data_IF_557554701628
#
_entry.id   IF_557554701628
#
_cell.length_a   1.000
_cell.length_b   1.000
_cell.length_c   1.000
_cell.angle_alpha   90.00
_cell.angle_beta   90.00
_cell.angle_gamma   90.00
#
_symmetry.space_group_name_H-M   'P 1'
#
loop_
_entity.id
_entity.type
_entity.pdbx_description
1 polymer ?
#
# COMPACT_ATOMS: atom_id res chain seq x y z
N UNK A 1 38.34 19.56 -45.12
CA UNK A 1 37.35 18.05 -45.20
C UNK A 1 37.76 18.40 -43.66
N UNK A 2 35.62 19.00 -43.66
CA UNK A 2 34.86 17.80 -43.54
C UNK A 2 34.62 17.32 -42.06
N UNK A 3 33.16 17.92 -41.35
CA UNK A 3 32.90 17.17 -40.18
C UNK A 3 31.49 16.88 -40.14
N UNK A 4 31.31 16.36 -38.89
CA UNK A 4 30.32 15.24 -38.97
C UNK A 4 29.94 15.25 -37.01
N UNK A 5 29.04 16.13 -36.66
CA UNK A 5 29.17 15.56 -34.84
C UNK A 5 28.40 14.31 -35.03
N UNK A 6 28.71 13.99 -33.52
CA UNK A 6 27.46 12.74 -33.20
C UNK A 6 27.36 13.15 -31.50
N UNK A 7 25.97 13.10 -31.38
CA UNK A 7 24.83 13.54 -30.83
C UNK A 7 24.43 12.94 -29.81
N UNK A 8 24.22 13.09 -28.38
CA UNK A 8 23.92 12.29 -27.19
C UNK A 8 22.38 11.97 -27.25
N UNK A 9 21.88 10.69 -26.71
CA UNK A 9 21.20 9.85 -26.54
C UNK A 9 20.36 10.11 -25.89
N UNK A 10 19.45 11.57 -25.62
CA UNK A 10 18.37 11.83 -25.19
C UNK A 10 17.06 11.03 -25.92
N UNK A 11 15.82 10.57 -25.26
CA UNK A 11 14.79 10.92 -25.62
C UNK A 11 14.14 9.39 -26.85
N UNK A 12 14.00 8.30 -26.38
CA UNK A 12 12.95 7.32 -26.90
C UNK A 12 12.59 6.42 -26.25
N UNK A 13 10.92 6.17 -25.63
CA UNK A 13 10.45 5.11 -25.25
C UNK A 13 9.20 5.40 -24.78
N UNK A 14 8.18 6.15 -25.07
CA UNK A 14 6.46 5.81 -25.17
C UNK A 14 6.49 4.34 -25.79
N UNK A 15 5.44 3.29 -24.70
CA UNK A 15 5.03 2.11 -25.29
C UNK A 15 3.92 2.31 -24.48
N UNK A 16 3.18 2.85 -25.34
CA UNK A 16 1.58 2.88 -25.76
C UNK A 16 0.47 1.00 -25.41
N UNK A 17 -0.17 0.35 -24.85
CA UNK A 17 -0.63 -0.88 -25.09
C UNK A 17 -1.50 -0.64 -26.44
N UNK A 18 -0.81 -1.43 -27.32
CA UNK A 18 -1.46 -2.40 -28.29
C UNK A 18 -2.09 -3.22 -28.21
N UNK A 19 -3.53 -2.95 -27.95
CA UNK A 19 -4.18 -4.43 -28.25
C UNK A 19 -4.23 -4.97 -29.28
N UNK A 20 -3.95 -6.65 -29.38
CA UNK A 20 -3.99 -7.63 -30.06
C UNK A 20 -5.39 -8.16 -29.67
N UNK A 21 -6.23 -7.50 -30.50
CA UNK A 21 -7.45 -8.65 -31.14
C UNK A 21 -7.46 -9.80 -31.80
N UNK A 22 -7.72 -10.97 -31.38
CA UNK A 22 -8.22 -12.14 -32.21
C UNK A 22 -8.99 -13.09 -31.48
N UNK A 23 -10.29 -13.62 -32.27
CA UNK A 23 -10.76 -14.76 -32.15
C UNK A 23 -11.51 -15.55 -30.93
N UNK A 24 -12.88 -15.09 -30.34
CA UNK A 24 -13.91 -16.31 -29.91
C UNK A 24 -14.03 -17.57 -30.43
N UNK A 25 -13.89 -18.56 -30.11
CA UNK A 25 -15.46 -19.83 -30.21
C UNK A 25 -16.41 -19.59 -29.48
N UNK A 26 -17.57 -19.37 -30.42
CA UNK A 26 -19.30 -19.10 -29.43
C UNK A 26 -19.74 -20.53 -28.92
N UNK A 27 -19.75 -20.30 -27.74
CA UNK A 27 -20.62 -21.14 -27.31
C UNK A 27 -22.62 -20.74 -26.44
N UNK A 28 -23.52 -20.93 -27.78
CA UNK A 28 -24.91 -20.36 -27.00
C UNK A 28 -25.62 -21.16 -25.69
N UNK A 29 -26.55 -20.62 -25.07
CA UNK A 29 -27.21 -21.13 -24.30
C UNK A 29 -28.36 -22.20 -24.81
N UNK A 30 -28.58 -23.32 -23.86
CA UNK A 30 -30.11 -23.71 -24.27
C UNK A 30 -30.75 -23.97 -22.83
N UNK A 31 -32.21 -24.45 -22.85
CA UNK A 31 -32.99 -23.58 -21.97
C UNK A 31 -33.42 -24.19 -21.11
N UNK A 32 -34.18 -23.73 -19.84
CA UNK A 32 -34.65 -24.54 -18.70
C UNK A 32 -35.39 -25.64 -18.87
N UNK A 33 -35.90 -26.94 -17.80
CA UNK A 33 -36.84 -27.75 -17.35
C UNK A 33 -37.20 -27.38 -15.64
N UNK A 34 -37.93 -27.09 -15.63
CA UNK A 34 -38.56 -26.84 -13.90
C UNK A 34 -39.07 -28.41 -13.29
N UNK A 35 -38.54 -28.70 -11.88
CA UNK A 35 -39.42 -29.24 -11.12
C UNK A 35 -39.02 -29.71 -9.88
N UNK A 36 -39.62 -29.46 -8.88
CA UNK A 36 -40.29 -29.92 -7.41
C UNK A 36 -38.93 -30.52 -6.37
N UNK A 37 -39.35 -29.70 -5.57
CA UNK A 37 -39.42 -30.74 -4.11
C UNK A 37 -38.48 -31.95 -3.73
N UNK A 38 -37.56 -32.14 -3.07
CA UNK A 38 -38.48 -33.33 -2.09
C UNK A 38 -37.28 -32.41 -0.37
N UNK A 39 -38.04 -32.65 0.31
CA UNK A 39 -37.17 -32.98 1.86
C UNK A 39 -36.54 -34.03 1.99
N UNK A 40 -35.92 -34.21 2.63
CA UNK A 40 -35.23 -35.36 3.34
C UNK A 40 -34.27 -34.98 4.91
N UNK A 41 -34.69 -35.42 5.76
CA UNK A 41 -33.67 -35.40 7.43
C UNK A 41 -32.58 -36.46 7.26
N UNK A 42 -31.63 -36.57 7.50
CA UNK A 42 -30.68 -37.63 7.52
C UNK A 42 -30.50 -37.27 9.18
N UNK A 43 -30.15 -38.20 9.88
CA UNK A 43 -29.74 -37.90 11.42
C UNK A 43 -28.37 -38.05 11.69
N UNK A 44 -28.47 -37.64 13.52
CA UNK A 44 -27.11 -38.13 13.54
C UNK A 44 -26.49 -39.92 13.54
N UNK A 45 -25.40 -39.87 13.33
CA UNK A 45 -24.39 -40.86 14.31
C UNK A 45 -23.03 -40.32 14.80
N UNK A 46 -22.59 -41.08 15.68
CA UNK A 46 -21.57 -40.91 16.21
C UNK A 46 -20.06 -41.73 15.52
N UNK A 47 -19.13 -41.05 16.03
CA UNK A 47 -17.84 -41.82 16.25
C UNK A 47 -16.63 -41.14 16.26
N UNK A 48 -16.08 -41.19 16.84
CA UNK A 48 -14.87 -40.20 18.06
C UNK A 48 -13.59 -40.61 17.11
N UNK A 49 -12.58 -39.92 17.47
CA UNK A 49 -11.06 -39.91 16.99
C UNK A 49 -10.32 -41.15 16.94
N UNK A 50 -9.32 -41.00 15.95
CA UNK A 50 -7.89 -41.75 16.18
C UNK A 50 -6.88 -40.45 15.54
N UNK A 51 -6.17 -40.37 16.14
CA UNK A 51 -5.15 -39.37 15.79
C UNK A 51 -3.99 -40.11 14.41
N UNK A 52 -3.53 -39.63 13.85
CA UNK A 52 -1.68 -39.91 12.90
C UNK A 52 -1.77 -38.61 12.21
N UNK A 53 -0.76 -37.91 13.00
CA UNK A 53 -0.22 -36.45 12.11
C UNK A 53 0.83 -36.71 11.34
N UNK A 54 0.81 -36.48 10.10
CA UNK A 54 1.69 -37.26 8.79
C UNK A 54 2.67 -35.82 8.76
N UNK A 55 3.54 -34.90 9.55
CA UNK A 55 4.25 -34.18 9.27
C UNK A 55 5.51 -34.28 7.96
N UNK A 56 5.64 -33.81 6.42
CA UNK A 56 6.17 -34.57 5.30
C UNK A 56 7.12 -33.49 5.43
N UNK A 57 8.38 -33.48 5.61
CA UNK A 57 9.99 -32.36 5.34
C UNK A 57 10.27 -33.52 4.34
N UNK A 58 11.36 -33.01 3.26
CA UNK A 58 12.00 -33.76 2.39
C UNK A 58 13.91 -33.09 2.55
N UNK A 59 14.49 -33.59 3.06
CA UNK A 59 15.74 -33.75 3.78
C UNK A 59 16.32 -34.93 3.94
N UNK A 60 17.60 -35.55 3.73
CA UNK A 60 18.42 -36.85 4.53
C UNK A 60 18.95 -36.35 5.85
N UNK A 61 18.86 -37.66 6.04
CA UNK A 61 18.67 -37.52 7.86
C UNK A 61 20.52 -37.82 8.37
N UNK A 62 21.53 -37.30 9.21
CA UNK A 62 22.51 -37.97 9.69
C UNK A 62 22.22 -37.89 11.41
N UNK A 63 22.39 -39.07 12.26
CA UNK A 63 22.30 -39.11 13.43
C UNK A 63 22.91 -37.91 14.61
N UNK A 64 22.16 -37.36 15.53
CA UNK A 64 22.01 -38.52 16.68
C UNK A 64 23.40 -37.75 17.90
N UNK A 65 23.07 -37.48 18.69
CA UNK A 65 23.31 -38.15 19.95
C UNK A 65 22.31 -36.59 21.25
N UNK A 66 21.68 -36.63 22.01
CA UNK A 66 22.05 -36.77 23.93
C UNK A 66 22.11 -35.46 24.05
N UNK A 67 22.11 -35.19 25.27
CA UNK A 67 21.26 -35.23 26.15
C UNK A 67 20.73 -34.01 26.96
N UNK A 68 19.87 -34.16 27.78
CA UNK A 68 19.92 -33.70 29.08
C UNK A 68 19.66 -32.00 29.70
N UNK A 69 18.13 -32.17 30.22
CA UNK A 69 17.45 -31.05 30.51
C UNK A 69 18.13 -30.08 31.90
N UNK A 70 18.05 -28.81 32.45
CA UNK A 70 17.86 -28.22 33.72
C UNK A 70 18.87 -27.68 34.49
N UNK A 71 18.60 -26.57 35.52
CA UNK A 71 19.30 -26.17 36.45
C UNK A 71 20.55 -25.81 36.29
N UNK A 72 20.46 -24.07 36.82
CA UNK A 72 20.71 -23.68 37.73
C UNK A 72 20.15 -22.19 38.28
N UNK A 73 19.94 -22.15 39.95
CA UNK A 73 19.52 -20.66 40.55
C UNK A 73 20.30 -21.11 41.76
N UNK A 74 21.32 -20.51 42.50
CA UNK A 74 21.16 -19.92 43.66
C UNK A 74 22.67 -19.17 44.03
N UNK A 75 22.67 -18.06 44.13
CA UNK A 75 23.32 -17.41 45.54
C UNK A 75 24.92 -17.16 46.08
N UNK A 76 25.17 -16.56 46.68
CA UNK A 76 24.95 -15.58 47.99
C UNK A 76 24.80 -13.76 47.89
N UNK A 77 25.18 -12.98 48.01
CA UNK A 77 24.99 -12.34 49.62
C UNK A 77 24.66 -11.22 49.46
N UNK A 78 24.21 -10.39 49.84
CA UNK A 78 22.99 -10.05 51.38
C UNK A 78 24.05 -9.34 52.60
N UNK A 79 23.08 -8.21 53.19
CA UNK A 79 24.05 -7.57 53.99
C UNK A 79 24.24 -6.06 53.44
N UNK A 80 23.76 -4.90 54.13
CA UNK A 80 22.77 -4.13 55.03
C UNK A 80 23.06 -3.24 55.13
N UNK A 81 21.45 -2.38 54.72
CA UNK A 81 21.26 -1.04 55.53
C UNK A 81 21.73 0.91 55.31
N UNK A 82 21.07 1.47 55.04
CA UNK A 82 20.64 2.71 54.94
C UNK A 82 21.23 3.69 54.32
N UNK A 83 20.40 4.73 54.11
CA UNK A 83 19.77 6.03 54.04
C UNK A 83 20.76 7.07 52.82
N UNK A 84 19.98 7.74 52.29
CA UNK A 84 19.54 8.91 51.55
C UNK A 84 20.66 9.72 50.17
N UNK A 85 19.95 10.67 50.08
CA UNK A 85 20.42 11.83 48.71
C UNK A 85 21.21 11.33 47.61
N UNK A 86 20.37 12.21 46.78
CA UNK A 86 20.79 12.79 45.67
C UNK A 86 22.26 12.51 44.92
N UNK A 87 22.00 11.79 43.53
CA UNK A 87 22.91 12.59 42.40
C UNK A 87 22.22 12.56 41.27
N UNK A 88 22.49 13.25 40.10
CA UNK A 88 21.88 13.03 38.70
C UNK A 88 22.55 11.66 38.11
N UNK A 89 21.96 10.67 37.53
CA UNK A 89 22.36 9.51 36.88
C UNK A 89 21.90 9.54 34.96
N UNK A 90 22.86 9.99 34.12
CA UNK A 90 22.89 10.38 32.56
C UNK A 90 22.46 9.17 31.79
N UNK A 91 21.57 8.71 31.63
CA UNK A 91 20.75 7.43 30.74
C UNK A 91 21.59 7.78 30.03
N UNK A 92 22.93 6.95 28.97
CA UNK A 92 22.94 6.85 28.15
C UNK A 92 22.25 5.30 27.23
N UNK A 93 20.90 5.54 26.63
CA UNK A 93 19.94 5.28 25.72
C UNK A 93 21.10 4.14 24.94
N UNK A 94 20.78 3.16 24.69
CA UNK A 94 21.40 2.57 23.58
C UNK A 94 21.05 3.06 22.06
N UNK A 95 22.41 3.82 21.83
CA UNK A 95 22.00 4.55 20.08
C UNK A 95 22.40 3.49 18.84
N UNK A 96 21.40 2.52 19.14
CA UNK A 96 21.65 1.16 17.76
C UNK A 96 20.77 0.81 17.16
N UNK A 97 19.16 1.00 17.63
CA UNK A 97 18.27 0.46 17.31
C UNK A 97 17.32 1.45 16.39
N UNK A 98 17.48 2.79 16.62
CA UNK A 98 16.57 3.90 16.07
C UNK A 98 16.59 4.06 14.50
N UNK A 99 17.87 4.37 14.31
CA UNK A 99 18.57 4.51 13.07
C UNK A 99 17.64 3.93 11.62
N UNK A 100 16.58 3.09 11.80
CA UNK A 100 16.08 2.02 10.74
C UNK A 100 14.56 2.82 10.48
N UNK A 101 13.59 3.78 11.46
CA UNK A 101 12.56 4.00 11.36
C UNK A 101 12.00 5.46 10.43
N UNK A 102 11.70 5.33 9.15
CA UNK A 102 11.45 6.14 8.27
C UNK A 102 10.33 6.95 8.63
N UNK A 103 9.90 8.30 9.49
CA UNK A 103 9.03 9.27 9.29
C UNK A 103 8.62 9.58 8.79
N UNK A 104 7.59 9.03 7.77
CA UNK A 104 6.74 9.72 7.25
C UNK A 104 5.53 10.69 7.44
N UNK A 105 5.69 10.20 9.16
CA UNK A 105 4.07 10.54 9.49
C UNK A 105 3.77 12.45 9.44
N UNK A 106 4.65 12.69 9.35
CA UNK A 106 4.87 14.91 9.00
C UNK A 106 5.28 14.88 7.77
N UNK A 107 5.27 15.81 7.71
CA UNK A 107 5.38 16.85 6.15
C UNK A 107 6.77 17.60 6.39
N UNK A 108 8.02 17.24 6.15
CA UNK A 108 8.83 18.19 5.71
C UNK A 108 8.97 19.74 6.59
N UNK A 109 9.31 20.36 7.36
CA UNK A 109 9.08 21.47 7.15
C UNK A 109 9.85 22.48 5.82
N UNK A 110 9.53 23.47 5.70
CA UNK A 110 9.64 24.12 4.13
C UNK A 110 10.79 24.91 4.61
N UNK A 111 11.38 25.04 5.85
CA UNK A 111 12.88 25.86 6.03
C UNK A 111 13.93 25.16 4.72
N UNK A 112 13.75 24.80 4.09
CA UNK A 112 14.58 24.96 2.62
C UNK A 112 15.34 26.33 3.10
N UNK A 113 14.83 27.49 3.14
CA UNK A 113 14.98 28.79 3.66
C UNK A 113 15.88 29.01 4.65
N UNK A 114 16.33 28.10 5.33
CA UNK A 114 17.53 27.98 5.78
C UNK A 114 19.34 27.32 5.88
N UNK A 115 18.96 26.62 4.75
CA UNK A 115 20.04 26.07 4.08
C UNK A 115 20.85 27.30 3.15
N UNK A 116 22.47 27.28 3.75
CA UNK A 116 22.57 28.61 3.07
C UNK A 116 22.98 28.17 1.71
N UNK A 117 23.87 28.68 0.66
CA UNK A 117 24.23 28.54 -0.52
C UNK A 117 25.32 27.34 -0.77
N UNK A 118 25.89 27.27 0.21
CA UNK A 118 27.04 25.62 0.33
C UNK A 118 26.42 24.67 0.30
N UNK A 119 25.33 24.62 1.69
CA UNK A 119 24.57 23.41 1.75
C UNK A 119 24.00 23.09 0.53
N UNK A 120 23.26 23.77 -0.43
CA UNK A 120 22.32 23.97 -1.74
C UNK A 120 23.40 23.29 -2.68
N UNK A 121 24.94 23.67 -2.47
CA UNK A 121 25.21 23.27 -3.74
C UNK A 121 26.13 21.88 -3.52
N UNK A 122 26.47 21.10 -2.55
CA UNK A 122 26.95 20.10 -2.50
C UNK A 122 25.96 18.65 -1.94
N UNK A 123 24.72 19.50 -1.89
CA UNK A 123 23.27 18.20 -2.57
C UNK A 123 22.78 18.67 -3.72
N UNK A 124 23.89 19.22 -4.90
CA UNK A 124 23.39 19.37 -6.16
C UNK A 124 22.28 19.70 -6.58
N UNK A 125 21.52 20.92 -5.37
CA UNK A 125 20.37 21.77 -6.18
C UNK A 125 20.48 22.97 -6.27
N UNK A 126 20.13 23.02 -7.81
CA UNK A 126 20.11 24.22 -8.15
C UNK A 126 19.18 25.24 -7.73
N UNK A 127 19.39 26.98 -7.45
CA UNK A 127 18.78 27.57 -6.69
C UNK A 127 17.37 27.62 -7.20
N UNK A 128 16.27 27.79 -6.17
CA UNK A 128 14.91 27.38 -6.05
C UNK A 128 14.31 28.37 -6.86
N UNK A 129 14.10 27.73 -8.18
CA UNK A 129 13.11 28.35 -9.32
C UNK A 129 11.96 29.06 -8.80
N UNK A 130 11.71 29.96 -8.77
CA UNK A 130 11.14 30.58 -8.38
C UNK A 130 9.18 30.81 -8.70
N UNK A 131 9.30 29.65 -10.05
CA UNK A 131 7.88 29.53 -10.41
C UNK A 131 7.82 27.71 -9.96
N UNK A 132 8.53 27.27 -9.32
CA UNK A 132 8.51 25.46 -9.32
C UNK A 132 7.16 25.56 -8.12
N UNK A 133 7.00 24.77 -8.52
CA UNK A 133 5.49 24.40 -7.07
C UNK A 133 5.47 23.21 -6.71
N UNK A 134 5.21 23.04 -6.02
CA UNK A 134 5.31 21.61 -4.72
C UNK A 134 4.41 21.49 -3.72
N UNK A 135 4.16 20.44 -3.75
CA UNK A 135 3.10 19.92 -2.44
C UNK A 135 2.04 18.82 -2.03
N UNK A 136 1.53 18.42 -1.54
CA UNK A 136 1.03 17.60 -0.64
C UNK A 136 -0.15 17.37 -1.03
N UNK A 137 -0.97 16.01 -1.55
CA UNK A 137 -2.23 15.97 -2.05
C UNK A 137 -2.71 14.71 -1.93
N UNK A 138 -3.74 14.30 -0.67
CA UNK A 138 -4.94 13.70 -0.19
C UNK A 138 -5.61 12.76 -1.15
N UNK A 139 -5.81 12.29 -1.70
CA UNK A 139 -6.40 10.82 -2.39
C UNK A 139 -7.32 10.60 -1.79
N UNK A 140 -8.78 10.88 -1.46
CA UNK A 140 -9.36 10.46 -0.48
C UNK A 140 -10.47 9.75 -1.48
N UNK A 141 -11.58 9.28 -0.50
CA UNK A 141 -12.79 8.61 -0.70
C UNK A 141 -12.81 7.53 -0.54
N UNK A 142 -14.00 6.62 -0.73
CA UNK A 142 -14.57 4.99 -0.41
C UNK A 142 -14.09 3.80 -1.17
N UNK A 143 -14.27 2.45 -0.87
CA UNK A 143 -12.94 1.48 -1.06
C UNK A 143 -13.23 1.42 -3.09
N UNK A 144 -12.47 0.98 -3.15
CA UNK A 144 -13.39 0.60 -5.20
C UNK A 144 -13.63 1.97 -5.85
N UNK A 145 -13.55 2.61 -5.32
CA UNK A 145 -13.55 4.20 -6.78
C UNK A 145 -12.31 4.26 -7.32
N UNK A 146 -11.24 3.62 -7.43
CA UNK A 146 -10.33 3.79 -7.78
C UNK A 146 -9.11 4.61 -7.75
N UNK A 147 -8.84 4.77 -6.73
CA UNK A 147 -7.61 5.83 -6.07
C UNK A 147 -6.29 5.44 -6.52
N UNK A 148 -6.09 4.79 -5.73
CA UNK A 148 -4.80 3.68 -6.42
C UNK A 148 -4.38 3.48 -8.32
N UNK A 149 -5.74 3.28 -8.88
CA UNK A 149 -5.19 3.80 -10.51
C UNK A 149 -5.21 4.83 -10.96
N UNK A 150 -6.06 6.20 -10.55
CA UNK A 150 -5.44 7.50 -10.60
C UNK A 150 -4.32 7.90 -10.13
N UNK A 151 -3.44 7.35 -9.15
CA UNK A 151 -2.61 7.65 -8.51
C UNK A 151 -1.28 7.24 -9.42
N UNK A 152 -1.53 5.60 -9.72
CA UNK A 152 -0.54 4.92 -10.26
C UNK A 152 -0.51 5.77 -12.22
N UNK A 153 -1.60 6.31 -12.35
CA UNK A 153 -1.94 6.68 -13.70
C UNK A 153 -1.78 8.33 -13.37
N UNK A 154 -1.80 8.90 -12.77
CA UNK A 154 -0.70 10.28 -12.59
C UNK A 154 0.82 10.01 -12.80
N UNK A 155 1.26 9.15 -12.23
CA UNK A 155 2.71 8.85 -11.84
C UNK A 155 3.30 8.27 -12.96
N UNK A 156 2.82 7.68 -13.82
CA UNK A 156 3.13 6.47 -15.41
C UNK A 156 3.50 5.06 -14.61
N UNK A 157 3.66 4.74 -13.42
CA UNK A 157 4.10 3.60 -12.75
C UNK A 157 3.03 3.34 -11.75
N UNK A 158 3.21 1.95 -11.81
CA UNK A 158 2.55 0.81 -10.75
C UNK A 158 3.09 0.48 -9.51
N UNK A 159 2.56 1.94 -8.65
CA UNK A 159 3.35 1.59 -7.33
C UNK A 159 2.23 1.09 -6.09
N UNK A 160 0.90 1.45 -6.17
CA UNK A 160 -0.07 0.95 -5.76
C UNK A 160 -1.14 -0.36 -6.17
N UNK A 161 -1.83 -1.35 -4.90
CA UNK A 161 -2.35 -2.59 -5.80
C UNK A 161 -3.73 -1.93 -6.63
N UNK A 162 -4.22 -2.63 -7.11
CA UNK A 162 -5.38 -2.38 -8.00
C UNK A 162 -5.83 -3.84 -8.45
N UNK A 163 -7.29 -3.85 -7.61
CA UNK A 163 -8.12 -5.37 -7.84
C UNK A 163 -9.61 -4.48 -7.49
N UNK A 164 -10.78 -5.34 -7.72
CA UNK A 164 -12.20 -4.97 -7.55
C UNK A 164 -12.82 -5.38 -6.14
N UNK A 165 -11.71 -5.51 -5.07
CA UNK A 165 -11.70 -6.08 -3.48
C UNK A 165 -11.26 -4.81 -2.77
N UNK A 166 -12.10 -4.88 -2.32
CA UNK A 166 -11.97 -3.60 -0.91
C UNK A 166 -10.74 -3.87 -0.19
N UNK A 167 -10.57 -2.47 0.77
CA UNK A 167 -9.10 -2.85 1.80
C UNK A 167 -7.96 -3.13 1.22
N UNK A 168 -7.87 -2.84 -0.09
CA UNK A 168 -6.20 -3.04 -0.36
C UNK A 168 -5.39 -2.31 -0.03
N UNK A 169 -5.32 -0.51 -0.15
CA UNK A 169 -4.30 0.27 0.50
C UNK A 169 -4.67 0.04 1.85
N UNK A 170 -3.38 -0.11 2.79
CA UNK A 170 -3.40 -0.21 3.84
C UNK A 170 -2.65 0.85 4.82
N UNK A 171 -1.55 0.64 4.19
CA UNK A 171 -0.50 1.76 4.58
C UNK A 171 -0.67 2.67 3.57
N UNK A 172 -0.34 3.89 3.76
CA UNK A 172 -0.29 5.14 3.13
C UNK A 172 0.81 5.30 2.15
N UNK A 173 0.62 5.20 0.71
CA UNK A 173 1.79 5.04 0.13
C UNK A 173 1.82 6.20 -0.45
N UNK A 174 3.24 6.76 -0.71
CA UNK A 174 3.35 8.30 -0.96
C UNK A 174 3.90 7.87 -2.28
N UNK A 175 3.65 8.44 -3.41
CA UNK A 175 3.63 8.54 -5.22
C UNK A 175 3.81 10.45 -5.74
N UNK A 176 4.87 10.04 -5.97
CA UNK A 176 5.97 11.47 -5.69
C UNK A 176 6.08 11.17 -7.90
N UNK A 177 5.44 12.36 -7.83
CA UNK A 177 5.24 13.02 -9.82
C UNK A 177 6.28 14.43 -9.96
N UNK A 178 7.29 14.01 -10.17
CA UNK A 178 8.08 15.20 -11.03
C UNK A 178 7.94 15.55 -11.51
N UNK A 179 8.60 16.79 -11.83
CA UNK A 179 9.06 17.75 -13.37
C UNK A 179 9.77 18.54 -13.30
N UNK A 180 10.59 19.36 -14.26
CA UNK A 180 11.36 20.77 -14.28
C UNK A 180 10.61 21.68 -13.30
N UNK A 181 9.15 22.20 -13.70
CA UNK A 181 8.48 23.05 -12.56
C UNK A 181 7.68 22.80 -12.19
N UNK A 182 7.45 21.33 -11.37
CA UNK A 182 6.81 21.33 -10.33
C UNK A 182 7.62 19.68 -9.60
N UNK A 183 6.95 19.22 -8.52
CA UNK A 183 6.68 18.14 -7.63
C UNK A 183 5.54 17.71 -7.18
N UNK A 184 4.83 17.34 -7.60
CA UNK A 184 3.25 16.87 -7.17
C UNK A 184 3.27 15.55 -5.94
N UNK A 185 2.94 15.59 -4.85
CA UNK A 185 3.38 14.63 -4.00
C UNK A 185 2.21 14.04 -3.21
N UNK A 186 1.63 12.58 -4.31
CA UNK A 186 0.33 12.02 -3.89
C UNK A 186 0.32 11.23 -2.69
N UNK A 187 -0.52 11.31 -1.71
CA UNK A 187 -0.31 10.00 -0.57
C UNK A 187 -1.88 9.06 -1.02
N UNK A 188 -1.63 8.13 -1.32
CA UNK A 188 -2.65 6.72 -1.66
C UNK A 188 -2.72 6.49 -0.42
N UNK A 189 -4.27 6.89 -0.03
CA UNK A 189 -4.57 6.74 1.51
C UNK A 189 -5.82 5.59 1.21
N UNK A 190 -6.02 4.34 2.51
CA UNK A 190 -6.65 3.52 2.61
C UNK A 190 -8.28 4.28 2.38
N UNK A 191 -9.10 3.31 1.75
CA UNK A 191 -10.73 3.76 1.51
C UNK A 191 -11.37 3.72 2.40
N UNK A 192 -12.18 5.25 3.27
CA UNK A 192 -13.04 5.07 4.12
C UNK A 192 -13.24 3.99 4.74
N UNK A 193 -13.69 3.99 6.02
CA UNK A 193 -14.18 2.53 6.25
C UNK A 193 -15.47 2.90 7.49
N UNK A 194 -16.47 2.78 7.49
CA UNK A 194 -17.61 3.04 7.82
C UNK A 194 -18.07 2.40 9.51
N UNK A 195 -17.22 1.14 9.09
CA UNK A 195 -17.47 -0.15 10.41
C UNK A 195 -15.67 -0.50 10.84
N UNK A 196 -15.18 0.22 11.91
CA UNK A 196 -13.73 -0.14 12.32
C UNK A 196 -13.86 -1.53 12.70
N UNK A 197 -14.06 -2.86 12.54
CA UNK A 197 -13.67 -4.07 13.55
C UNK A 197 -12.62 -4.52 14.39
N UNK A 198 -11.42 -3.57 13.35
CA UNK A 198 -10.17 -3.99 14.24
C UNK A 198 -9.52 -3.03 14.47
N UNK A 199 -8.65 -3.40 15.16
CA UNK A 199 -7.36 -2.20 15.84
C UNK A 199 -6.56 -1.73 14.35
N UNK A 200 -6.33 -2.65 13.58
CA UNK A 200 -5.89 -2.32 12.20
C UNK A 200 -6.87 -1.00 11.92
N UNK A 201 -8.46 -1.43 11.53
CA UNK A 201 -8.83 0.02 10.60
C UNK A 201 -9.24 1.31 11.09
N UNK A 202 -9.01 0.69 12.84
CA UNK A 202 -8.57 2.51 13.24
C UNK A 202 -7.42 2.98 13.13
N UNK A 203 -6.05 2.42 12.57
CA UNK A 203 -5.36 3.23 12.59
C UNK A 203 -5.39 3.40 11.32
N UNK A 204 -5.13 2.48 10.15
CA UNK A 204 -5.63 2.99 8.74
C UNK A 204 -6.45 4.28 8.78
N UNK A 205 -7.26 4.41 9.13
CA UNK A 205 -8.54 6.06 9.14
C UNK A 205 -7.70 6.35 9.88
N UNK A 206 -6.93 6.82 11.01
CA UNK A 206 -5.90 7.51 11.52
C UNK A 206 -4.96 7.83 10.45
N UNK A 207 -4.06 7.24 9.71
CA UNK A 207 -3.37 7.37 8.14
C UNK A 207 -4.25 8.14 7.14
N UNK A 208 -5.67 7.98 7.13
CA UNK A 208 -5.99 9.13 6.20
C UNK A 208 -6.37 10.43 6.83
N UNK A 209 -6.42 10.91 8.05
CA UNK A 209 -6.59 12.12 8.57
C UNK A 209 -5.70 12.59 8.78
N UNK A 210 -4.17 11.69 8.89
CA UNK A 210 -2.94 12.55 9.15
C UNK A 210 -2.50 12.48 7.42
N UNK A 211 -2.99 12.00 6.62
CA UNK A 211 -3.02 12.52 4.66
C UNK A 211 -3.17 13.61 4.70
N UNK A 212 -4.60 13.75 5.04
CA UNK A 212 -5.26 14.98 4.34
C UNK A 212 -5.01 15.85 5.52
N UNK A 213 -4.79 16.05 6.77
CA UNK A 213 -4.45 17.28 7.48
C UNK A 213 -3.20 18.04 6.74
N UNK A 214 -2.46 16.86 7.06
CA UNK A 214 -1.18 17.80 6.38
C UNK A 214 -1.30 17.86 4.43
N UNK A 215 -1.93 17.57 3.82
CA UNK A 215 -2.52 18.04 2.44
C UNK A 215 -2.26 19.28 1.91
N UNK A 216 -1.73 19.76 1.19
CA UNK A 216 -1.76 21.39 0.38
C UNK A 216 -3.32 21.36 -0.07
N UNK A 217 -3.52 19.93 -0.77
CA UNK A 217 -4.91 19.90 -1.64
C UNK A 217 -5.37 18.44 -1.74
N UNK A 218 -6.70 18.54 -1.38
CA UNK A 218 -7.15 17.31 -1.61
C UNK A 218 -8.51 16.97 -2.73
N UNK A 219 -8.03 15.80 -2.99
CA UNK A 219 -8.81 15.24 -4.12
C UNK A 219 -9.77 13.53 -3.93
N UNK A 220 -11.01 13.93 -4.02
CA UNK A 220 -11.97 13.38 -3.32
C UNK A 220 -12.86 12.35 -4.76
N UNK A 221 -12.47 10.83 -4.40
CA UNK A 221 -13.05 10.29 -5.28
C UNK A 221 -14.25 9.52 -5.40
N UNK A 222 -15.47 9.85 -6.57
CA UNK A 222 -16.94 8.61 -6.38
C UNK A 222 -16.57 7.84 -7.62
N UNK A 223 -17.32 6.99 -7.30
CA UNK A 223 -17.88 6.27 -8.07
C UNK A 223 -18.86 6.57 -9.86
N UNK A 224 -18.59 6.91 -10.52
CA UNK A 224 -19.44 7.95 -11.23
C UNK A 224 -20.58 6.65 -11.62
N UNK A 225 -20.57 5.71 -11.33
CA UNK A 225 -21.56 4.11 -12.02
C UNK A 225 -22.70 4.44 -10.90
N UNK A 226 -22.23 4.60 -9.29
CA UNK A 226 -23.31 4.87 -8.27
C UNK A 226 -24.39 5.82 -8.45
N UNK A 227 -25.53 6.34 -8.03
CA UNK A 227 -26.06 7.15 -7.59
C UNK A 227 -25.49 8.12 -6.96
N UNK A 228 -25.47 9.27 -6.98
CA UNK A 228 -24.84 10.37 -6.49
C UNK A 228 -25.45 10.65 -4.82
N UNK A 229 -24.25 10.32 -4.29
CA UNK A 229 -24.56 10.03 -2.45
C UNK A 229 -23.92 11.78 -1.86
N UNK A 230 -23.91 11.79 -0.69
CA UNK A 230 -23.01 13.01 0.30
C UNK A 230 -21.85 12.56 0.16
N UNK A 231 -20.98 13.22 0.50
CA UNK A 231 -19.42 13.18 0.60
C UNK A 231 -18.77 13.64 2.27
N UNK A 232 -20.11 14.11 2.87
CA UNK A 232 -19.84 14.23 4.22
C UNK A 232 -19.34 13.04 5.30
N UNK A 233 -19.59 12.19 4.89
CA UNK A 233 -18.80 11.17 5.83
C UNK A 233 -17.22 10.61 5.94
N UNK A 234 -17.16 10.54 4.06
CA UNK A 234 -15.62 11.24 3.37
C UNK A 234 -14.75 12.01 3.88
N UNK A 235 -15.74 13.33 4.17
CA UNK A 235 -15.17 14.69 4.24
C UNK A 235 -14.47 14.23 6.02
N UNK A 236 -15.51 14.07 6.62
CA UNK A 236 -15.72 14.25 8.44
C UNK A 236 -14.89 12.63 8.74
N UNK A 237 -14.35 11.39 8.07
CA UNK A 237 -13.71 10.28 8.65
C UNK A 237 -12.30 10.57 8.04
N UNK A 238 -12.01 11.56 6.87
CA UNK A 238 -10.98 12.07 6.23
C UNK A 238 -10.28 12.74 6.78
N UNK A 239 -10.87 14.24 6.68
CA UNK A 239 -9.89 15.16 7.30
C UNK A 239 -10.58 15.39 8.75
N UNK A 240 -11.58 14.89 9.54
CA UNK A 240 -12.01 15.62 10.51
C UNK A 240 -12.81 16.49 10.82
N UNK A 241 -12.99 17.05 12.11
CA UNK A 241 -14.14 17.85 12.27
C UNK A 241 -13.23 19.75 11.96
N UNK A 242 -12.96 19.89 10.95
CA UNK A 242 -12.36 21.03 9.98
C UNK A 242 -12.77 22.64 10.47
N UNK A 243 -13.46 22.55 11.83
CA UNK A 243 -14.29 24.20 12.40
C UNK A 243 -13.14 24.90 12.93
N UNK A 244 -11.96 24.59 12.78
CA UNK A 244 -10.84 25.11 13.62
C UNK A 244 -9.66 25.29 12.32
N UNK A 245 -10.13 25.59 11.36
CA UNK A 245 -9.09 25.84 10.25
C UNK A 245 -9.92 25.91 8.53
N UNK A 246 -9.49 26.93 7.79
CA UNK A 246 -9.95 26.84 6.65
C UNK A 246 -9.67 26.06 6.01
N UNK A 247 -10.74 24.67 5.11
CA UNK A 247 -9.95 23.55 4.28
C UNK A 247 -9.71 24.38 3.20
N UNK A 248 -8.32 22.93 2.73
CA UNK A 248 -7.38 23.03 1.87
C UNK A 248 -8.22 22.96 0.26
N UNK A 249 -7.99 23.14 -0.45
CA UNK A 249 -8.49 23.21 -2.25
C UNK A 249 -9.07 21.94 -2.07
N UNK A 250 -10.68 21.54 -2.24
CA UNK A 250 -11.01 20.22 -2.93
C UNK A 250 -11.34 20.21 -4.18
N UNK A 251 -11.07 19.21 -4.81
CA UNK A 251 -11.64 18.78 -6.49
C UNK A 251 -12.06 17.23 -5.79
N UNK A 252 -13.41 17.53 -6.48
CA UNK A 252 -14.44 16.06 -6.39
C UNK A 252 -14.27 15.25 -8.16
N UNK A 253 -13.87 13.70 -8.34
CA UNK A 253 -13.47 13.26 -8.87
C UNK A 253 -14.44 12.57 -9.37
N UNK A 254 -15.11 12.47 -10.38
CA UNK A 254 -15.96 11.81 -10.71
C UNK A 254 -15.49 10.48 -11.75
N UNK A 255 -14.52 9.20 -10.79
CA UNK A 255 -14.03 8.40 -12.06
C UNK A 255 -15.22 7.29 -12.63
N UNK A 256 -14.21 6.35 -12.99
CA UNK A 256 -15.47 5.52 -14.52
C UNK A 256 -16.42 5.83 -14.93
N UNK A 257 -15.63 7.22 -15.77
CA UNK A 257 -16.94 7.91 -16.90
C UNK A 257 -17.16 6.98 -18.05
N UNK A 258 -15.79 6.10 -18.30
CA UNK A 258 -15.87 4.48 -19.66
C UNK A 258 -17.14 3.94 -19.50
N UNK A 259 -17.92 4.02 -18.66
CA UNK A 259 -18.58 2.64 -18.08
C UNK A 259 -20.69 3.32 -18.16
N UNK A 260 -20.56 4.96 -18.65
CA UNK A 260 -21.40 5.68 -18.09
C UNK A 260 -22.35 6.42 -19.67
N UNK A 261 -23.26 6.50 -19.73
CA UNK A 261 -23.67 7.55 -20.91
C UNK A 261 -23.47 9.22 -20.99
N UNK A 262 -23.18 9.46 -21.60
CA UNK A 262 -22.88 11.37 -21.44
C UNK A 262 -23.81 11.97 -20.98
N UNK A 263 -25.05 11.62 -21.44
CA UNK A 263 -26.35 12.36 -20.92
C UNK A 263 -26.79 12.14 -18.99
N UNK A 264 -25.84 11.31 -18.90
CA UNK A 264 -26.41 10.80 -17.47
C UNK A 264 -25.15 11.37 -16.22
N UNK A 265 -23.81 11.27 -16.97
CA UNK A 265 -23.06 12.17 -16.30
C UNK A 265 -23.34 13.43 -16.21
N UNK A 266 -23.41 14.24 -17.64
CA UNK A 266 -24.01 15.80 -16.89
C UNK A 266 -24.65 15.46 -16.04
N UNK A 267 -26.21 15.05 -15.58
CA UNK A 267 -26.54 14.72 -14.34
C UNK A 267 -26.36 14.82 -13.09
N UNK A 268 -25.12 14.49 -13.16
CA UNK A 268 -24.64 13.71 -11.80
C UNK A 268 -23.56 15.02 -11.83
N UNK A 269 -22.86 15.29 -12.43
CA UNK A 269 -21.95 16.18 -12.26
C UNK A 269 -22.67 17.37 -11.68
N UNK A 270 -24.14 18.55 -12.54
CA UNK A 270 -24.84 19.25 -12.01
C UNK A 270 -25.71 19.17 -10.55
N UNK A 271 -25.55 17.55 -9.89
CA UNK A 271 -25.73 16.92 -8.94
C UNK A 271 -24.63 17.43 -7.66
N UNK A 272 -23.51 16.98 -8.26
CA UNK A 272 -22.48 17.31 -7.53
C UNK A 272 -22.00 18.94 -7.11
N UNK A 273 -22.03 19.88 -8.47
CA UNK A 273 -21.44 21.05 -7.94
C UNK A 273 -22.43 21.81 -7.37
N UNK A 274 -23.56 21.29 -6.89
CA UNK A 274 -25.12 21.70 -6.35
C UNK A 274 -25.19 21.62 -4.90
N UNK A 275 -24.69 20.24 -4.54
CA UNK A 275 -24.94 19.37 -3.15
C UNK A 275 -23.60 18.80 -2.72
N UNK A 276 -22.29 19.42 -3.16
CA UNK A 276 -21.03 19.46 -2.05
C UNK A 276 -20.28 20.57 -2.41
N UNK A 277 -19.84 20.99 -1.25
CA UNK A 277 -18.89 21.51 -1.00
C UNK A 277 -17.56 21.86 -1.52
N UNK A 278 -17.49 21.84 -2.71
CA UNK A 278 -16.31 21.23 -3.20
C UNK A 278 -15.67 22.68 -4.16
N UNK A 279 -14.34 23.01 -4.59
CA UNK A 279 -14.09 23.70 -5.74
C UNK A 279 -14.57 23.59 -7.24
N UNK A 280 -14.48 22.61 -7.38
CA UNK A 280 -14.72 21.55 -8.59
C UNK A 280 -14.97 20.64 -9.00
N UNK A 281 -15.48 20.14 -9.96
CA UNK A 281 -15.99 18.00 -10.18
C UNK A 281 -15.23 18.26 -11.55
N UNK A 282 -14.37 16.95 -11.73
CA UNK A 282 -13.98 16.68 -13.03
C UNK A 282 -14.24 15.26 -13.07
N UNK A 283 -15.06 14.93 -14.02
CA UNK A 283 -15.59 13.57 -14.96
C UNK A 283 -14.03 12.44 -15.10
N UNK A 284 -13.62 11.35 -14.96
CA UNK A 284 -12.55 10.92 -15.66
C UNK A 284 -12.55 9.74 -15.44
N UNK A 285 -11.68 8.94 -16.62
CA UNK A 285 -11.46 7.26 -16.23
C UNK A 285 -9.88 7.17 -16.41
N UNK A 286 -9.82 6.75 -15.13
CA UNK A 286 -8.44 6.65 -14.08
C UNK A 286 -8.08 5.36 -15.23
N UNK A 287 -8.41 4.57 -15.49
CA UNK A 287 -8.27 3.34 -16.43
C UNK A 287 -7.43 3.71 -17.65
N UNK A 288 -8.09 4.24 -18.41
CA UNK A 288 -8.19 5.05 -19.80
C UNK A 288 -7.73 6.53 -19.69
N UNK A 289 -6.68 6.77 -18.61
CA UNK A 289 -6.29 8.47 -18.56
C UNK A 289 -6.77 9.70 -18.86
N UNK A 290 -8.59 9.48 -19.32
CA UNK A 290 -9.35 10.01 -20.10
C UNK A 290 -10.00 11.46 -19.10
N UNK A 291 -9.06 12.36 -18.91
CA UNK A 291 -9.31 13.30 -17.74
C UNK A 291 -8.62 13.73 -16.54
N UNK A 292 -7.55 12.73 -16.64
CA UNK A 292 -6.49 12.95 -15.73
C UNK A 292 -5.56 13.91 -15.81
N UNK A 293 -5.17 14.48 -16.95
CA UNK A 293 -4.22 15.34 -17.10
C UNK A 293 -5.36 16.96 -16.84
N UNK A 294 -6.17 16.96 -16.89
CA UNK A 294 -7.22 18.10 -16.52
C UNK A 294 -7.43 18.05 -14.81
N UNK A 295 -7.52 16.66 -14.57
CA UNK A 295 -7.09 16.82 -12.84
C UNK A 295 -5.33 17.10 -12.29
N UNK A 296 -4.59 17.14 -12.99
CA UNK A 296 -3.09 17.36 -12.68
C UNK A 296 -3.21 18.96 -12.95
N UNK A 297 -3.29 19.35 -13.66
CA UNK A 297 -3.42 20.84 -14.37
C UNK A 297 -4.50 21.80 -13.29
N UNK A 298 -5.44 20.92 -12.85
CA UNK A 298 -6.11 21.92 -11.35
C UNK A 298 -5.56 21.38 -10.02
N UNK A 299 -4.94 20.41 -9.98
CA UNK A 299 -3.87 20.49 -8.78
C UNK A 299 -2.72 21.82 -8.57
N UNK A 300 -2.27 21.22 -9.69
CA UNK A 300 -1.14 22.09 -9.70
C UNK A 300 -0.68 23.82 -9.96
N UNK A 301 -2.38 24.23 -9.67
CA UNK A 301 -3.20 25.50 -9.77
C UNK A 301 -3.53 26.24 -8.31
N UNK A 302 -3.45 24.97 -7.74
CA UNK A 302 -3.75 24.75 -6.55
C UNK A 302 -2.31 24.76 -5.50
N UNK A 303 -1.27 23.82 -5.72
CA UNK A 303 0.37 23.81 -5.35
C UNK A 303 0.71 25.58 -5.39
N UNK A 304 1.13 25.57 -3.96
CA UNK A 304 2.00 26.59 -3.96
C UNK A 304 3.53 26.76 -4.04
N UNK A 305 4.20 28.03 -4.61
CA UNK A 305 5.32 27.57 -4.96
C UNK A 305 6.63 27.41 -3.86
N UNK A 306 7.74 26.67 -4.55
CA UNK A 306 8.67 25.86 -3.33
C UNK A 306 9.39 25.11 -4.11
N UNK A 307 10.44 24.81 -3.36
CA UNK A 307 11.65 23.78 -3.82
C UNK A 307 11.17 22.50 -3.87
N UNK A 308 11.57 21.32 -4.52
CA UNK A 308 10.54 19.87 -4.27
C UNK A 308 11.82 19.32 -2.80
N UNK A 309 10.38 18.58 -2.32
CA UNK A 309 10.69 17.81 -1.06
C UNK A 309 11.61 16.45 -1.30
N UNK A 310 11.90 16.14 -2.51
CA UNK A 310 12.42 14.54 -2.73
C UNK A 310 13.12 14.91 -4.43
N UNK A 311 14.30 14.02 -4.46
CA UNK A 311 14.86 14.14 -5.51
C UNK A 311 13.62 13.67 -7.00
N UNK A 312 14.29 14.20 -8.08
CA UNK A 312 13.51 14.25 -9.35
C UNK A 312 12.91 13.01 -9.76
N UNK A 313 14.22 12.12 -9.74
CA UNK A 313 14.03 10.59 -10.03
C UNK A 313 13.09 9.49 -9.12
N UNK A 314 13.06 9.74 -7.77
CA UNK A 314 12.35 8.83 -7.25
C UNK A 314 10.92 9.09 -7.37
N UNK A 315 9.70 7.50 -7.60
CA UNK A 315 8.90 8.08 -7.64
C UNK A 315 7.81 7.50 -6.30
N UNK A 316 8.63 6.99 -5.06
CA UNK A 316 8.21 7.01 -3.31
C UNK A 316 9.50 6.98 -2.88
N UNK A 317 9.09 7.35 -1.33
CA UNK A 317 10.08 7.03 -0.39
C UNK A 317 10.37 5.49 0.21
N UNK A 318 9.35 4.93 -0.27
CA UNK A 318 9.08 3.40 0.12
C UNK A 318 10.14 2.54 -0.67
N UNK A 319 11.15 1.68 0.90
CA UNK A 319 12.00 0.67 0.25
C UNK A 319 11.61 -0.66 -1.07
N UNK A 320 12.24 -0.73 -1.37
CA UNK A 320 12.01 -2.09 -2.41
C UNK A 320 11.36 -2.79 -2.12
N UNK A 321 11.66 -3.68 -0.65
CA UNK A 321 11.20 -4.57 0.22
C UNK A 321 9.63 -4.13 0.78
N UNK A 322 9.29 -3.09 0.62
CA UNK A 322 7.88 -2.58 0.86
C UNK A 322 7.00 -2.67 -0.53
N UNK A 323 7.61 -2.91 -1.66
CA UNK A 323 6.66 -3.08 -2.90
C UNK A 323 7.35 -5.05 -3.07
N UNK A 324 7.91 -5.48 -2.95
CA UNK A 324 8.19 -6.71 -2.30
C UNK A 324 6.85 -7.70 -1.73
N UNK A 325 6.83 -6.70 -0.73
CA UNK A 325 5.54 -7.14 0.08
C UNK A 325 4.69 -6.90 -0.36
N UNK A 326 4.05 -6.09 -0.94
CA UNK A 326 2.41 -5.09 -1.48
C UNK A 326 2.62 -6.06 -2.61
N UNK A 327 3.32 -6.38 -3.74
CA UNK A 327 3.45 -7.44 -4.79
C UNK A 327 2.84 -8.81 -4.48
N UNK A 328 3.24 -9.24 -3.50
CA UNK A 328 2.66 -10.41 -2.81
C UNK A 328 1.10 -10.23 -2.90
N UNK A 329 1.19 -9.40 -1.81
CA UNK A 329 -0.28 -9.17 -0.98
C UNK A 329 -0.75 -8.73 -2.30
N UNK A 330 -0.83 -8.36 -3.25
CA UNK A 330 -1.73 -8.13 -4.73
C UNK A 330 -1.78 -9.88 -5.06
N UNK A 331 -1.02 -10.45 -5.40
CA UNK A 331 -0.96 -11.91 -5.60
C UNK A 331 -2.31 -12.74 -5.11
N UNK A 332 -1.85 -12.35 -3.27
CA UNK A 332 -3.00 -13.08 -1.77
C UNK A 332 -4.38 -12.35 -2.59
N UNK A 333 -4.52 -11.00 -3.08
CA UNK A 333 -6.00 -10.42 -3.25
C UNK A 333 -6.40 -10.72 -4.82
N UNK A 334 -5.37 -11.40 -5.61
CA UNK A 334 -6.19 -11.76 -7.34
C UNK A 334 -6.22 -13.20 -6.82
N UNK A 335 -5.71 -14.25 -6.31
CA UNK A 335 -5.72 -15.50 -6.10
C UNK A 335 -6.89 -15.79 -4.96
N UNK A 336 -6.93 -15.11 -4.00
CA UNK A 336 -8.02 -16.04 -2.89
C UNK A 336 -9.37 -15.21 -2.54
N UNK A 337 -10.47 -15.92 -1.87
CA UNK A 337 -11.75 -14.85 -1.57
C UNK A 337 -11.77 -14.91 -0.17
N UNK A 338 -13.28 -14.33 -0.26
CA UNK A 338 -13.64 -14.60 1.27
C UNK A 338 -12.83 -13.94 2.09
N UNK A 339 -12.81 -14.06 3.57
CA UNK A 339 -12.26 -13.63 4.44
C UNK A 339 -9.95 -13.85 4.00
N UNK A 340 -10.31 -14.49 3.66
CA UNK A 340 -8.74 -15.07 3.34
C UNK A 340 -7.72 -13.77 2.95
N UNK A 341 -7.72 -13.17 2.14
CA UNK A 341 -7.06 -11.42 2.09
C UNK A 341 -6.72 -11.02 2.79
N UNK A 342 -8.73 -10.72 3.59
CA UNK A 342 -8.28 -9.72 4.70
C UNK A 342 -7.78 -9.74 5.92
N UNK A 343 -7.59 -11.41 6.10
CA UNK A 343 -6.60 -11.89 7.11
C UNK A 343 -5.49 -12.08 6.84
N UNK A 344 -4.34 -11.37 5.74
CA UNK A 344 -3.46 -11.92 5.31
C UNK A 344 -2.18 -10.40 5.62
N UNK A 345 -1.37 -10.59 6.46
CA UNK A 345 -0.30 -9.48 6.42
C UNK A 345 0.88 -10.27 5.63
N UNK A 346 1.77 -9.55 5.01
CA UNK A 346 3.03 -9.68 4.46
C UNK A 346 4.38 -9.03 4.52
N UNK A 347 5.54 -9.74 5.25
CA UNK A 347 6.42 -9.18 5.54
C UNK A 347 7.56 -9.62 5.13
N UNK A 348 8.91 -9.09 4.26
CA UNK A 348 10.23 -9.78 3.85
C UNK A 348 11.19 -9.97 4.97
N UNK A 349 11.33 -11.21 5.38
CA UNK A 349 12.39 -10.89 6.38
C UNK A 349 14.14 -11.57 5.86
N UNK A 350 13.59 -11.38 4.97
CA UNK A 350 15.24 -11.04 4.01
C UNK A 350 15.86 -11.07 3.03
N UNK A 351 16.14 -10.07 2.14
CA UNK A 351 16.75 -9.54 0.94
C UNK A 351 18.12 -9.12 0.85
N UNK A 352 18.92 -10.61 0.22
CA UNK A 352 20.48 -10.58 -0.38
C UNK A 352 20.43 -10.41 -1.66
N UNK A 353 21.15 -9.23 -2.43
CA UNK A 353 21.50 -9.38 -3.73
C UNK A 353 22.77 -10.14 -3.92
N UNK A 354 22.87 -10.94 -4.74
CA UNK A 354 23.52 -11.86 -5.40
C UNK A 354 24.37 -11.59 -6.92
N UNK A 355 25.04 -11.28 -7.00
CA UNK A 355 25.83 -10.53 -8.19
C UNK A 355 25.78 -11.33 -9.26
N UNK A 356 26.07 -12.80 -9.25
CA UNK A 356 26.24 -13.73 -9.93
C UNK A 356 25.26 -14.78 -10.05
N UNK A 357 24.39 -14.67 -9.36
CA UNK A 357 23.03 -15.08 -9.26
C UNK A 357 21.61 -14.53 -9.09
N UNK A 358 20.77 -15.13 -9.27
CA UNK A 358 19.31 -14.74 -8.87
C UNK A 358 19.37 -13.75 -7.12
N UNK A 359 18.51 -12.92 -6.60
CA UNK A 359 18.83 -12.19 -5.52
C UNK A 359 17.50 -13.42 -4.48
N UNK A 360 17.99 -13.56 -2.99
CA UNK A 360 17.53 -14.18 -2.21
C UNK A 360 16.75 -13.17 -1.75
N UNK A 361 15.10 -13.44 -2.03
CA UNK A 361 14.00 -12.75 -1.37
C UNK A 361 13.56 -13.84 -0.21
N UNK A 362 13.25 -13.56 0.99
CA UNK A 362 12.48 -14.47 1.86
C UNK A 362 11.17 -13.49 2.75
N UNK A 363 10.04 -14.14 2.01
CA UNK A 363 8.91 -13.61 2.49
C UNK A 363 7.97 -14.17 3.46
N UNK A 364 7.43 -13.75 4.13
CA UNK A 364 6.17 -14.36 5.65
C UNK A 364 5.22 -13.26 5.34
N UNK A 365 3.98 -14.71 4.79
CA UNK A 365 2.64 -14.68 4.75
C UNK A 365 2.05 -14.64 6.47
N UNK A 366 1.65 -14.01 7.07
CA UNK A 366 1.05 -13.78 8.65
C UNK A 366 -0.64 -13.70 8.70
N UNK A 367 -1.38 -14.87 8.86
CA UNK A 367 -2.69 -15.08 8.91
C UNK A 367 -3.21 -15.36 10.52
N UNK A 368 -4.25 -15.23 10.78
CA UNK A 368 -5.16 -14.89 11.92
C UNK A 368 -5.07 -16.61 12.47
N UNK A 369 -5.09 -17.31 11.80
CA UNK A 369 -5.99 -18.69 11.55
C UNK A 369 -5.11 -19.51 11.08
N UNK A 370 -5.47 -20.95 11.56
CA UNK A 370 -5.12 -22.39 10.86
C UNK A 370 -5.60 -22.74 9.48
N UNK A 371 -6.71 -22.49 9.59
CA UNK A 371 -7.62 -22.41 8.70
C UNK A 371 -7.40 -21.95 7.34
N UNK A 372 -6.81 -20.47 7.53
CA UNK A 372 -6.49 -19.61 6.27
C UNK A 372 -5.10 -20.44 6.01
N UNK A 373 -4.16 -20.64 7.26
CA UNK A 373 -2.77 -21.15 6.31
C UNK A 373 -2.95 -22.23 5.57
N UNK A 374 -3.89 -23.36 5.88
CA UNK A 374 -4.36 -24.56 5.07
C UNK A 374 -4.69 -23.81 4.32
N UNK A 375 -5.74 -23.10 3.77
CA UNK A 375 -6.03 -22.49 2.23
C UNK A 375 -5.04 -22.28 1.37
N UNK A 376 -4.28 -20.81 1.99
CA UNK A 376 -2.92 -20.26 1.44
C UNK A 376 -1.97 -21.74 0.68
N UNK A 377 -1.43 -22.36 1.47
CA UNK A 377 -1.05 -23.84 1.40
C UNK A 377 -1.46 -24.32 0.29
N UNK A 378 -2.89 -24.91 0.84
CA UNK A 378 -3.56 -25.50 -0.44
C UNK A 378 -3.50 -26.97 -0.48
N UNK A 379 -3.94 -27.87 -0.73
CA UNK A 379 -3.15 -29.36 -1.84
C UNK A 379 -1.84 -29.34 -2.07
N UNK A 380 -1.56 -30.31 -1.20
CA UNK A 380 0.24 -30.87 -1.95
C UNK A 380 0.93 -28.69 -1.62
N UNK A 381 0.64 -27.94 -1.16
CA UNK A 381 1.03 -26.85 -1.55
C UNK A 381 0.90 -25.80 -3.05
N UNK A 382 0.25 -26.67 -3.70
CA UNK A 382 -0.49 -26.10 -4.91
C UNK A 382 -0.90 -24.93 -5.19
N UNK A 383 -1.04 -24.27 -3.91
CA UNK A 383 -1.85 -23.20 -3.86
C UNK A 383 -0.84 -21.76 -3.53
N UNK A 384 -0.25 -22.19 -2.79
CA UNK A 384 1.18 -21.48 -2.04
C UNK A 384 1.90 -21.08 -3.48
N UNK A 385 2.25 -22.78 -4.03
CA UNK A 385 3.21 -22.96 -5.44
C UNK A 385 2.87 -21.39 -6.77
N UNK A 386 1.45 -21.57 -6.78
CA UNK A 386 0.80 -20.64 -8.15
C UNK A 386 1.01 -19.26 -7.45
N UNK A 387 0.83 -18.85 -5.84
CA UNK A 387 0.78 -17.60 -5.61
C UNK A 387 2.65 -17.28 -5.86
N UNK A 388 3.45 -18.10 -5.43
CA UNK A 388 4.90 -17.66 -4.95
C UNK A 388 5.45 -17.53 -6.84
N UNK A 389 4.95 -18.44 -7.78
CA UNK A 389 5.20 -17.91 -8.86
C UNK A 389 5.08 -17.07 -9.70
N UNK A 390 3.42 -16.20 -9.90
CA UNK A 390 2.74 -14.99 -9.77
C UNK A 390 4.01 -14.20 -9.19
N UNK A 391 3.87 -14.00 -8.06
CA UNK A 391 4.42 -12.82 -6.78
C UNK A 391 5.85 -12.60 -7.38
N UNK A 392 6.67 -13.58 -8.01
CA UNK A 392 7.83 -13.66 -8.07
C UNK A 392 8.19 -13.62 -9.76
N UNK A 393 7.53 -13.32 -10.86
CA UNK A 393 7.57 -12.78 -11.85
C UNK A 393 6.92 -11.30 -12.12
N UNK A 394 6.08 -10.93 -11.29
CA UNK A 394 5.94 -9.54 -10.81
C UNK A 394 6.76 -8.49 -10.05
N UNK A 395 8.10 -9.59 -8.90
CA UNK A 395 8.82 -9.02 -8.46
C UNK A 395 10.34 -8.93 -9.51
N UNK A 396 10.09 -10.03 -10.43
CA UNK A 396 11.17 -10.06 -11.19
C UNK A 396 10.95 -8.81 -12.24
N UNK A 397 10.14 -8.16 -12.53
CA UNK A 397 9.39 -7.33 -13.75
C UNK A 397 9.72 -5.54 -12.88
N UNK A 398 9.69 -5.20 -11.32
CA UNK A 398 9.71 -4.32 -10.66
C UNK A 398 11.30 -4.42 -10.27
N UNK A 399 11.84 -5.12 -10.19
CA UNK A 399 13.16 -4.90 -9.65
C UNK A 399 14.30 -5.41 -11.38
N UNK A 400 13.80 -5.46 -12.56
CA UNK A 400 14.32 -5.84 -13.42
C UNK A 400 15.73 -6.65 -13.11
N UNK A 401 15.84 -7.54 -12.23
CA UNK A 401 16.36 -8.70 -11.58
C UNK A 401 16.17 -10.10 -11.87
N UNK A 402 16.65 -10.75 -11.87
CA UNK A 402 15.88 -12.57 -11.33
C UNK A 402 16.27 -12.33 -10.01
N UNK A 403 15.05 -13.44 -9.28
CA UNK A 403 15.34 -13.63 -7.91
C UNK A 403 14.64 -14.73 -7.86
N UNK A 404 15.14 -15.59 -6.71
CA UNK A 404 14.48 -16.66 -5.78
C UNK A 404 13.90 -16.41 -4.41
N UNK A 405 12.46 -16.04 -5.03
CA UNK A 405 11.06 -15.96 -3.64
C UNK A 405 11.10 -16.95 -2.92
N UNK A 406 10.97 -16.98 -1.80
CA UNK A 406 10.71 -18.74 -0.92
C UNK A 406 9.80 -17.38 0.00
N UNK A 407 8.61 -18.24 0.04
CA UNK A 407 7.37 -17.44 0.90
C UNK A 407 7.23 -18.65 2.03
N UNK A 408 7.28 -18.12 2.87
CA UNK A 408 6.59 -18.99 4.49
C UNK A 408 5.12 -18.51 5.04
N UNK A 409 4.47 -19.58 5.61
CA UNK A 409 2.83 -19.22 6.05
C UNK A 409 2.58 -19.56 7.31
N UNK A 410 2.70 -18.17 7.89
CA UNK A 410 2.74 -18.14 10.27
C UNK A 410 1.67 -17.92 10.17
N UNK A 411 0.86 -18.65 11.30
CA UNK A 411 -0.36 -17.95 12.36
C UNK A 411 -0.05 -16.96 13.25
N UNK A 412 -0.57 -16.14 13.61
CA UNK A 412 -0.31 -15.16 14.55
C UNK A 412 -1.32 -14.79 15.05
N UNK A 413 -2.44 -15.45 15.97
CA UNK A 413 -3.94 -15.34 16.35
C UNK A 413 -3.95 -13.87 16.58
N UNK A 414 -5.13 -13.12 16.20
CA UNK A 414 -5.73 -12.00 16.75
C UNK A 414 -4.31 -11.14 16.08
N UNK A 415 -3.63 -11.34 15.02
CA UNK A 415 -2.53 -9.72 14.65
C UNK A 415 -2.84 -8.71 14.68
N UNK A 416 -4.66 -8.86 14.20
CA UNK A 416 -5.28 -7.44 13.52
C UNK A 416 -5.90 -6.35 14.73
N UNK A 417 -5.74 -7.29 15.94
CA UNK A 417 -6.06 -6.21 17.26
C UNK A 417 -5.16 -5.76 18.25
N UNK A 418 -3.77 -6.67 17.59
CA UNK A 418 -2.00 -6.46 18.79
C UNK A 418 -1.98 -4.97 17.79
N UNK A 419 -1.69 -4.46 18.96
CA UNK A 419 -1.03 -2.93 18.29
C UNK A 419 0.60 -2.92 18.63
N UNK A 420 0.84 -3.46 19.38
CA UNK A 420 2.55 -4.04 19.11
C UNK A 420 3.24 -4.30 17.87
N UNK A 421 2.03 -5.46 17.29
CA UNK A 421 2.28 -5.98 16.12
C UNK A 421 1.92 -4.91 14.44
N UNK A 422 0.69 -4.13 15.21
CA UNK A 422 0.68 -3.46 14.09
C UNK A 422 0.87 -2.34 14.05
N UNK A 423 2.32 -1.55 15.13
CA UNK A 423 3.13 -0.43 14.97
C UNK A 423 4.45 -1.62 14.06
N UNK A 424 4.83 -2.23 14.84
CA UNK A 424 5.80 -3.29 13.99
C UNK A 424 6.00 -3.47 12.52
N UNK A 425 4.48 -4.25 12.29
CA UNK A 425 4.39 -3.95 10.54
C UNK A 425 4.38 -2.66 9.60
N UNK A 426 4.62 -1.55 10.41
CA UNK A 426 4.34 -0.49 9.72
C UNK A 426 3.31 0.56 9.39
N UNK A 427 1.77 0.14 10.39
CA UNK A 427 0.90 0.37 10.45
C UNK A 427 0.27 1.83 11.15
N UNK A 428 1.46 2.44 11.91
CA UNK A 428 1.90 3.52 12.78
C UNK A 428 2.32 4.57 12.24
N UNK A 429 2.32 4.72 11.38
CA UNK A 429 2.83 6.23 10.03
C UNK A 429 4.33 6.06 9.99
N UNK A 430 5.03 4.83 10.94
CA UNK A 430 6.46 4.55 9.93
C UNK A 430 6.14 3.38 9.66
N UNK A 431 7.25 2.99 8.21
CA UNK A 431 7.81 2.02 7.84
C UNK A 431 9.21 2.03 8.27
N UNK A 432 9.72 0.52 8.72
CA UNK A 432 11.46 -0.04 9.01
C UNK A 432 11.69 -0.33 7.59
N UNK A 433 13.15 0.17 6.87
CA UNK A 433 13.71 0.27 5.88
C UNK A 433 14.62 -1.09 6.16
N UNK A 434 14.91 -1.80 7.13
CA UNK A 434 15.58 -2.74 7.68
C UNK A 434 15.47 -3.66 6.24
#
# INVERSE_FOLDING_TARGET
MAATPHVSPTLSRYKFFSASALETPNFYPHQNIDTRRRRRRLTKSHLQAQNNGTTISYGPRTTELASSKKLWIRQTEVVEQSQTENKEEEEEEDMSDEASLLSLSMKPDRNMALLDDYEMEELGHAPPDTNHRSGYVAVVGMPNVGKSTLSNQMIGQKISIVTDKPQTTRHRILGICSSPEYQMILYDTPGVIEKKMHRLDTMMMKNVRDAAINADCVVILVDACKTPANIDEVLKEGLGDLEKKKPPPMLLVMNKKDLIKPGEIAKKLEWYEKFTEVDEVIPVSAKYGHGVEDVKEWILSKLPFGPPYYPKDIVSEHPERFFVAEIVREKIFMQYRNEVPYACQVNVLSYKTRPAAKDFIQVEVVVDKNSQKIILIGKEGKALKTLATAARLDIEDFLQKKVYLEVEVRVKENWRQDEGLLKYYGYGGQIRAM
#
